data_IF_715583309571
#
_entry.id   IF_715583309571
#
_cell.length_a   1.000
_cell.length_b   1.000
_cell.length_c   1.000
_cell.angle_alpha   90.00
_cell.angle_beta   90.00
_cell.angle_gamma   90.00
#
_symmetry.space_group_name_H-M   'P 1'
#
loop_
_entity.id
_entity.type
_entity.pdbx_description
1 polymer ?
#
# COMPACT_ATOMS: atom_id res chain seq x y z
N UNK A 1 -2.22 -7.72 0.64
CA UNK A 1 -4.02 -7.42 1.00
C UNK A 1 -4.03 -6.43 -0.62
N UNK A 2 -5.74 -7.42 -0.81
CA UNK A 2 -5.86 -6.66 -2.27
C UNK A 2 -7.06 -5.46 -2.01
N UNK A 3 -7.31 -4.86 -0.98
CA UNK A 3 -8.29 -4.42 -0.55
C UNK A 3 -7.00 -2.76 -0.76
N UNK A 4 -5.83 -3.38 -0.43
CA UNK A 4 -4.68 -2.21 0.02
C UNK A 4 -4.02 -1.99 -1.14
N UNK A 5 -3.91 -2.70 -1.98
CA UNK A 5 -3.45 -2.78 -3.53
C UNK A 5 -4.63 -1.61 -4.62
N UNK A 6 -5.63 -2.56 -4.30
CA UNK A 6 -6.88 -1.64 -4.70
C UNK A 6 -6.59 -0.28 -4.64
N UNK A 7 -6.52 0.19 -3.60
CA UNK A 7 -6.56 1.75 -2.66
C UNK A 7 -5.36 2.72 -3.54
N UNK A 8 -4.03 1.23 -3.47
CA UNK A 8 -2.81 2.26 -3.81
C UNK A 8 -2.89 2.33 -5.49
N UNK A 9 -3.43 1.66 -6.27
CA UNK A 9 -3.62 1.51 -7.80
C UNK A 9 -5.09 2.16 -8.55
N UNK A 10 -5.39 2.84 -7.28
CA UNK A 10 -7.09 3.15 -7.80
C UNK A 10 -8.11 2.21 -8.71
N UNK A 11 -7.96 0.84 -8.31
CA UNK A 11 -8.60 0.01 -8.71
C UNK A 11 -10.20 0.24 -8.84
N UNK A 12 -10.74 -0.02 -9.73
CA UNK A 12 -12.28 0.00 -10.32
C UNK A 12 -12.93 -1.14 -9.21
N UNK A 13 -13.52 -1.28 -8.81
CA UNK A 13 -14.19 -2.75 -8.20
C UNK A 13 -14.80 -3.60 -9.11
N UNK A 14 -15.54 -3.16 -9.90
CA UNK A 14 -15.97 -4.45 -11.45
C UNK A 14 -14.81 -5.22 -11.71
N UNK A 15 -14.16 -4.72 -12.20
CA UNK A 15 -12.61 -5.14 -12.97
C UNK A 15 -11.47 -4.97 -12.85
N UNK A 16 -11.11 -4.37 -11.87
CA UNK A 16 -9.52 -4.35 -12.06
C UNK A 16 -9.26 -4.85 -10.51
N UNK A 17 -10.31 -4.80 -9.79
CA UNK A 17 -10.32 -5.42 -8.32
C UNK A 17 -10.12 -7.09 -8.03
N UNK A 18 -10.72 -7.67 -9.11
CA UNK A 18 -10.84 -8.85 -9.31
C UNK A 18 -9.27 -9.42 -9.80
N UNK A 19 -9.31 -8.46 -10.90
CA UNK A 19 -7.74 -9.15 -11.65
C UNK A 19 -6.69 -9.00 -10.61
N UNK A 20 -6.61 -7.72 -9.50
CA UNK A 20 -5.90 -8.01 -8.56
C UNK A 20 -5.56 -8.57 -7.72
N UNK A 21 -7.04 -9.23 -7.37
CA UNK A 21 -7.13 -10.18 -6.13
C UNK A 21 -6.29 -11.82 -7.39
N UNK A 22 -6.62 -12.32 -8.51
CA UNK A 22 -6.18 -13.03 -9.32
C UNK A 22 -4.51 -12.80 -9.08
N UNK A 23 -4.00 -11.78 -9.69
CA UNK A 23 -2.61 -11.25 -9.28
C UNK A 23 -1.90 -11.75 -8.07
N UNK A 24 -2.87 -11.39 -6.87
CA UNK A 24 -2.27 -11.72 -5.35
C UNK A 24 -1.88 -13.14 -4.81
N UNK A 25 -2.91 -14.23 -5.48
CA UNK A 25 -2.88 -15.08 -5.67
C UNK A 25 -2.23 -15.84 -5.88
N UNK A 26 -1.59 -15.31 -7.41
CA UNK A 26 -0.42 -15.70 -7.84
C UNK A 26 0.76 -15.65 -7.62
N UNK A 27 0.95 -14.43 -6.87
CA UNK A 27 2.00 -14.16 -6.12
C UNK A 27 2.36 -14.87 -5.21
N UNK A 28 1.44 -15.30 -3.84
CA UNK A 28 1.31 -16.12 -2.60
C UNK A 28 1.51 -17.31 -2.97
N UNK A 29 1.20 -18.32 -4.27
CA UNK A 29 1.89 -19.38 -5.11
C UNK A 29 3.40 -19.34 -5.59
N UNK A 30 3.48 -18.55 -5.66
CA UNK A 30 5.22 -17.69 -6.61
C UNK A 30 6.12 -17.96 -5.34
N UNK A 31 5.59 -17.59 -4.23
CA UNK A 31 6.36 -16.60 -2.73
C UNK A 31 6.62 -18.54 -2.16
N UNK A 32 5.25 -19.55 -2.24
CA UNK A 32 5.42 -20.74 -1.64
C UNK A 32 6.45 -21.81 -2.24
N UNK A 33 6.95 -21.10 -3.59
CA UNK A 33 7.54 -22.49 -4.33
C UNK A 33 9.16 -22.03 -4.42
N UNK A 34 9.70 -23.84 -4.23
CA UNK A 34 10.30 -24.23 -3.85
C UNK A 34 11.63 -23.96 -4.40
N UNK A 35 11.38 -23.80 -5.83
CA UNK A 35 12.40 -23.21 -7.18
C UNK A 35 11.47 -22.33 -7.86
N UNK A 36 11.56 -20.86 -7.33
CA UNK A 36 10.74 -20.00 -8.27
C UNK A 36 11.10 -19.70 -9.90
N UNK A 37 12.75 -20.14 -9.82
CA UNK A 37 13.15 -20.26 -11.73
C UNK A 37 12.43 -21.08 -12.40
N UNK A 38 12.66 -21.99 -11.86
CA UNK A 38 12.18 -23.36 -12.52
C UNK A 38 10.48 -23.32 -12.89
N UNK A 39 9.55 -22.97 -11.68
CA UNK A 39 7.84 -22.41 -12.07
C UNK A 39 8.05 -21.38 -13.06
N UNK A 40 8.84 -19.99 -13.02
CA UNK A 40 8.50 -19.16 -13.67
C UNK A 40 8.70 -19.34 -15.15
N UNK A 41 10.08 -20.19 -15.45
CA UNK A 41 10.11 -20.75 -16.45
C UNK A 41 9.31 -21.70 -17.46
N UNK A 42 8.51 -22.59 -16.37
CA UNK A 42 7.03 -23.51 -16.77
C UNK A 42 5.96 -22.39 -17.21
N UNK A 43 5.79 -21.02 -16.27
CA UNK A 43 4.61 -20.52 -16.28
C UNK A 43 5.13 -19.79 -18.18
N UNK A 44 5.86 -18.90 -18.11
CA UNK A 44 6.36 -18.52 -19.34
C UNK A 44 6.06 -19.47 -20.68
N UNK A 45 6.84 -20.96 -20.65
CA UNK A 45 6.84 -21.18 -21.31
C UNK A 45 5.31 -21.84 -22.03
N UNK A 46 4.47 -21.95 -21.00
CA UNK A 46 3.12 -21.97 -21.14
C UNK A 46 2.16 -20.56 -21.69
N UNK A 47 2.95 -19.91 -21.58
CA UNK A 47 1.96 -18.44 -22.23
C UNK A 47 2.15 -18.51 -23.62
N UNK A 48 3.89 -18.48 -23.85
CA UNK A 48 4.43 -18.13 -25.29
C UNK A 48 3.99 -19.62 -26.23
N UNK A 49 3.68 -21.10 -25.64
CA UNK A 49 2.97 -21.60 -26.39
C UNK A 49 1.38 -21.41 -26.94
N UNK A 50 1.12 -20.54 -26.26
CA UNK A 50 -0.55 -20.41 -26.37
C UNK A 50 -0.64 -19.26 -27.33
N UNK A 51 0.82 -18.43 -28.07
CA UNK A 51 0.13 -17.63 -28.93
C UNK A 51 0.73 -18.47 -30.89
N UNK A 52 1.23 -19.44 -30.40
CA UNK A 52 0.91 -20.63 -31.40
C UNK A 52 -0.34 -20.05 -32.53
N UNK A 53 -1.26 -20.58 -31.39
CA UNK A 53 -2.53 -20.24 -32.26
C UNK A 53 -3.38 -19.42 -32.46
N UNK A 54 -2.34 -18.18 -32.41
CA UNK A 54 -2.94 -16.35 -32.17
C UNK A 54 -1.50 -15.89 -32.28
N UNK A 55 -1.11 -15.89 -33.64
CA UNK A 55 0.01 -15.09 -34.13
C UNK A 55 -0.01 -13.62 -33.77
N UNK A 56 -0.82 -13.00 -34.12
CA UNK A 56 -1.14 -11.29 -33.83
C UNK A 56 -0.76 -11.00 -32.64
N UNK A 57 -1.60 -12.05 -31.61
CA UNK A 57 -1.48 -11.67 -29.94
C UNK A 57 0.12 -11.74 -29.61
N UNK A 58 0.78 -12.45 -29.76
CA UNK A 58 2.37 -12.11 -29.62
C UNK A 58 2.88 -10.83 -30.06
N UNK A 59 2.55 -10.28 -31.23
CA UNK A 59 3.15 -9.18 -31.61
C UNK A 59 2.22 -8.22 -30.97
N UNK A 60 1.03 -7.90 -30.63
CA UNK A 60 0.67 -6.59 -29.73
C UNK A 60 1.10 -6.73 -28.00
N UNK A 61 1.36 -8.28 -27.75
CA UNK A 61 1.60 -8.60 -26.75
C UNK A 61 3.42 -8.79 -26.38
N UNK A 62 4.40 -8.03 -27.31
CA UNK A 62 5.41 -8.45 -27.46
C UNK A 62 6.14 -7.44 -26.45
N UNK A 63 6.13 -6.20 -26.42
CA UNK A 63 6.45 -5.16 -25.35
C UNK A 63 6.06 -5.67 -24.11
N UNK A 64 5.61 -6.69 -23.74
CA UNK A 64 4.85 -6.73 -22.30
C UNK A 64 5.65 -8.00 -22.19
N UNK A 65 6.23 -8.48 -22.84
CA UNK A 65 6.95 -9.88 -22.68
C UNK A 65 8.46 -9.72 -22.49
N UNK A 66 8.85 -8.56 -23.25
CA UNK A 66 10.07 -7.79 -22.77
C UNK A 66 10.20 -7.07 -21.76
N UNK A 67 9.40 -6.26 -21.40
CA UNK A 67 9.02 -6.01 -19.88
C UNK A 67 9.20 -7.03 -18.39
N UNK A 68 8.42 -8.44 -18.81
CA UNK A 68 8.90 -9.25 -17.69
C UNK A 68 10.37 -9.77 -18.03
N UNK A 69 11.19 -10.03 -18.89
CA UNK A 69 12.24 -10.75 -19.30
C UNK A 69 13.19 -9.59 -18.73
N UNK A 70 13.23 -7.89 -18.96
CA UNK A 70 13.68 -7.45 -18.45
C UNK A 70 13.15 -7.02 -16.94
N UNK A 71 12.22 -7.40 -16.15
CA UNK A 71 12.22 -7.45 -14.76
C UNK A 71 12.73 -8.30 -13.99
N UNK A 72 12.94 -9.72 -14.76
CA UNK A 72 13.32 -10.68 -14.00
C UNK A 72 14.92 -10.90 -14.18
N UNK A 73 15.53 -10.65 -15.22
CA UNK A 73 16.92 -10.97 -15.55
C UNK A 73 17.74 -9.85 -15.30
N UNK A 74 18.94 -9.55 -14.88
CA UNK A 74 19.94 -8.68 -15.06
C UNK A 74 20.49 -8.22 -16.59
N UNK A 75 21.08 -9.20 -17.32
CA UNK A 75 20.98 -9.39 -18.55
C UNK A 75 19.34 -9.84 -19.44
N UNK A 76 18.96 -9.10 -20.04
CA UNK A 76 17.28 -9.69 -20.95
C UNK A 76 17.76 -9.37 -22.14
N UNK A 77 19.11 -8.62 -22.59
CA UNK A 77 19.00 -8.03 -24.00
C UNK A 77 19.28 -9.47 -25.43
N UNK A 78 19.85 -10.73 -24.48
CA UNK A 78 19.58 -11.41 -25.65
C UNK A 78 18.52 -12.07 -25.62
N UNK A 79 17.79 -12.19 -25.08
CA UNK A 79 16.23 -12.74 -24.86
C UNK A 79 15.59 -11.93 -25.92
N UNK A 80 15.61 -10.78 -25.70
CA UNK A 80 14.55 -9.33 -26.31
C UNK A 80 15.15 -9.35 -27.59
N UNK A 81 16.85 -9.36 -28.44
CA UNK A 81 16.82 -9.63 -29.20
C UNK A 81 16.69 -10.83 -30.25
N UNK A 82 16.30 -12.07 -29.77
CA UNK A 82 15.27 -13.21 -30.26
C UNK A 82 13.88 -12.63 -30.00
N UNK A 83 13.24 -12.54 -29.68
CA UNK A 83 11.94 -11.40 -29.73
C UNK A 83 11.88 -10.74 -30.73
N UNK A 84 12.67 -9.94 -31.14
CA UNK A 84 12.76 -8.52 -32.04
C UNK A 84 13.22 -9.33 -33.53
N UNK A 85 13.44 -10.97 -33.14
CA UNK A 85 13.88 -11.56 -34.79
C UNK A 85 12.81 -12.00 -35.59
N UNK A 86 11.55 -11.95 -34.50
CA UNK A 86 10.02 -12.92 -35.06
C UNK A 86 9.53 -12.12 -35.55
N UNK A 87 8.65 -12.38 -36.71
CA UNK A 87 8.13 -12.04 -37.68
C UNK A 87 6.97 -12.81 -37.80
N UNK A 88 5.41 -12.21 -38.24
CA UNK A 88 4.29 -12.67 -38.60
C UNK A 88 4.32 -12.32 -40.09
N UNK A 89 4.28 -13.75 -40.71
CA UNK A 89 3.89 -13.25 -42.53
C UNK A 89 2.93 -14.53 -42.61
N UNK A 90 2.94 -14.62 -44.10
CA UNK A 90 1.43 -15.39 -44.24
C UNK A 90 0.20 -14.99 -43.83
N UNK A 91 0.10 -13.36 -44.32
CA UNK A 91 -0.83 -12.92 -43.82
C UNK A 91 -1.66 -12.74 -42.47
N UNK A 92 -0.66 -13.17 -41.45
CA UNK A 92 -0.64 -12.86 -39.91
C UNK A 92 -0.67 -14.46 -39.15
N UNK A 93 -0.68 -15.51 -39.98
CA UNK A 93 -0.92 -16.69 -39.55
C UNK A 93 0.26 -17.72 -39.19
N UNK A 94 1.57 -17.27 -39.45
CA UNK A 94 2.51 -17.88 -39.13
C UNK A 94 3.84 -17.73 -38.64
N UNK A 95 4.41 -18.06 -37.86
CA UNK A 95 6.03 -17.66 -37.37
C UNK A 95 6.57 -17.63 -38.27
N UNK A 96 7.79 -16.88 -38.31
CA UNK A 96 8.80 -16.71 -39.08
C UNK A 96 10.46 -16.35 -38.06
N UNK A 97 11.57 -16.68 -37.63
CA UNK A 97 12.70 -16.11 -37.43
C UNK A 97 13.60 -16.10 -38.37
N UNK A 98 14.19 -14.83 -38.24
CA UNK A 98 15.68 -14.75 -39.12
C UNK A 98 16.73 -14.98 -38.04
N UNK A 99 17.88 -15.71 -38.50
CA UNK A 99 18.75 -15.28 -38.02
C UNK A 99 20.08 -15.68 -38.52
N UNK A 100 21.16 -15.68 -38.43
CA UNK A 100 22.43 -15.91 -39.54
C UNK A 100 22.16 -17.04 -40.39
N UNK A 101 21.98 -18.12 -39.67
CA UNK A 101 21.61 -19.53 -40.62
C UNK A 101 20.33 -19.30 -41.82
N UNK A 102 19.22 -18.14 -41.08
CA UNK A 102 18.35 -18.46 -42.50
C UNK A 102 17.13 -18.31 -41.39
N UNK A 103 16.01 -18.39 -42.43
CA UNK A 103 14.63 -18.33 -42.18
C UNK A 103 14.27 -19.49 -41.44
N UNK A 104 13.42 -19.53 -40.19
CA UNK A 104 13.50 -20.44 -39.46
C UNK A 104 11.96 -20.33 -39.06
N UNK A 105 10.89 -21.54 -39.63
CA UNK A 105 9.33 -21.43 -39.69
C UNK A 105 8.61 -22.18 -39.07
N UNK A 106 7.56 -21.93 -37.97
CA UNK A 106 6.85 -22.69 -36.89
C UNK A 106 5.62 -23.09 -37.93
N UNK A 107 5.85 -24.13 -38.67
CA UNK A 107 4.71 -24.72 -39.43
C UNK A 107 4.11 -25.39 -38.76
N UNK A 108 4.95 -26.09 -37.52
CA UNK A 108 3.92 -27.10 -36.92
C UNK A 108 4.23 -26.41 -35.04
N UNK A 109 3.04 -27.27 -34.35
CA UNK A 109 2.98 -26.73 -32.98
C UNK A 109 4.91 -27.16 -32.15
N UNK A 110 5.50 -27.98 -32.99
CA UNK A 110 6.82 -28.60 -32.79
C UNK A 110 8.19 -27.92 -32.70
N UNK A 111 7.62 -27.35 -34.20
CA UNK A 111 8.49 -27.02 -34.82
C UNK A 111 8.66 -25.55 -33.53
N UNK A 112 7.20 -24.83 -33.97
CA UNK A 112 7.28 -23.75 -32.72
C UNK A 112 7.75 -23.77 -31.27
N UNK A 113 7.62 -24.69 -30.71
CA UNK A 113 7.95 -24.77 -30.04
C UNK A 113 9.82 -25.06 -29.73
N UNK A 114 10.31 -26.02 -30.87
CA UNK A 114 11.61 -25.64 -30.68
C UNK A 114 12.53 -24.82 -31.43
N UNK A 115 12.07 -23.65 -32.28
CA UNK A 115 12.62 -23.33 -32.84
C UNK A 115 12.22 -21.65 -32.39
N UNK A 116 11.26 -21.58 -31.69
CA UNK A 116 10.66 -20.34 -31.04
C UNK A 116 10.78 -20.38 -29.56
N UNK A 117 10.15 -21.09 -29.04
CA UNK A 117 9.75 -21.15 -27.40
C UNK A 117 11.03 -21.64 -26.20
N UNK A 118 11.47 -22.62 -27.06
CA UNK A 118 13.12 -23.41 -26.44
C UNK A 118 13.76 -21.86 -26.92
N UNK A 119 14.41 -21.67 -27.94
CA UNK A 119 15.42 -20.66 -27.75
C UNK A 119 15.16 -19.68 -26.76
N UNK A 120 14.06 -18.78 -27.25
CA UNK A 120 14.01 -17.88 -26.26
C UNK A 120 14.13 -18.05 -24.64
N UNK A 121 13.47 -19.22 -24.25
CA UNK A 121 14.15 -19.79 -22.73
C UNK A 121 15.19 -20.00 -22.59
N UNK A 122 15.63 -20.40 -23.61
CA UNK A 122 17.31 -20.94 -23.53
C UNK A 122 18.35 -19.74 -23.15
N UNK A 123 18.05 -18.56 -24.13
CA UNK A 123 19.01 -17.27 -24.26
C UNK A 123 18.79 -16.66 -22.66
N UNK A 124 17.65 -16.80 -21.81
CA UNK A 124 17.29 -16.13 -20.88
C UNK A 124 17.20 -16.63 -19.67
N UNK A 125 17.54 -17.94 -19.53
CA UNK A 125 17.28 -19.02 -18.37
C UNK A 125 18.76 -19.96 -18.16
N UNK A 126 18.93 -19.27 -19.33
CA UNK A 126 21.02 -20.14 -19.29
C UNK A 126 21.86 -18.98 -19.87
N UNK A 127 22.74 -18.72 -19.14
CA UNK A 127 23.65 -19.22 -17.57
C UNK A 127 22.49 -18.00 -17.06
N UNK A 128 21.85 -18.80 -15.59
CA UNK A 128 21.31 -17.76 -14.55
C UNK A 128 21.94 -16.36 -14.12
N UNK A 129 21.19 -15.59 -14.57
CA UNK A 129 21.87 -14.56 -14.54
C UNK A 129 20.07 -13.09 -14.08
N UNK A 130 19.65 -14.13 -12.97
CA UNK A 130 18.46 -13.46 -12.64
C UNK A 130 18.55 -12.41 -11.44
N UNK A 131 17.41 -11.55 -11.35
CA UNK A 131 18.01 -10.30 -10.64
C UNK A 131 17.50 -11.30 -9.04
N UNK A 132 17.70 -10.37 -8.28
CA UNK A 132 17.52 -11.44 -6.59
C UNK A 132 15.95 -11.54 -6.09
N UNK A 133 15.64 -12.10 -5.58
CA UNK A 133 14.28 -12.35 -5.53
C UNK A 133 13.61 -11.03 -4.02
N UNK A 134 13.53 -10.41 -4.61
CA UNK A 134 13.02 -8.98 -3.99
C UNK A 134 11.51 -9.56 -4.22
N UNK A 135 10.39 -9.13 -2.76
CA UNK A 135 9.13 -9.25 -2.86
C UNK A 135 8.47 -8.80 -3.72
N UNK A 136 8.79 -7.49 -3.76
CA UNK A 136 8.21 -6.74 -5.29
C UNK A 136 8.50 -7.11 -6.58
N UNK A 137 9.68 -7.96 -6.77
CA UNK A 137 9.73 -8.23 -8.06
C UNK A 137 8.99 -9.08 -8.53
N UNK A 138 8.68 -10.15 -7.63
CA UNK A 138 7.59 -11.58 -7.65
C UNK A 138 6.69 -11.47 -7.50
N UNK A 139 5.83 -9.80 -6.78
CA UNK A 139 4.83 -9.31 -7.39
C UNK A 139 4.68 -8.78 -8.44
N UNK A 140 5.32 -8.06 -8.89
CA UNK A 140 5.86 -7.70 -10.11
C UNK A 140 5.26 -8.68 -11.25
N UNK A 141 6.22 -9.40 -11.11
CA UNK A 141 5.99 -10.49 -12.21
C UNK A 141 4.66 -11.52 -12.12
N UNK A 142 4.07 -11.44 -11.59
CA UNK A 142 2.55 -12.30 -10.98
C UNK A 142 1.77 -11.35 -11.72
N UNK A 143 1.54 -9.67 -11.30
CA UNK A 143 0.57 -9.02 -11.81
C UNK A 143 0.99 -8.56 -13.73
N UNK A 144 1.76 -8.61 -14.07
CA UNK A 144 2.63 -8.60 -15.60
C UNK A 144 2.04 -10.04 -15.94
N UNK A 145 2.43 -11.05 -15.59
CA UNK A 145 1.87 -12.48 -16.42
C UNK A 145 0.77 -12.58 -16.45
N UNK A 146 -0.18 -12.51 -15.15
CA UNK A 146 -1.64 -12.97 -15.15
C UNK A 146 -2.34 -11.49 -15.94
N UNK A 147 -1.87 -10.62 -16.67
CA UNK A 147 -2.17 -9.35 -17.88
C UNK A 147 -2.19 -10.44 -18.94
N UNK A 148 -0.61 -10.55 -18.96
CA UNK A 148 -0.82 -11.31 -20.55
C UNK A 148 -1.67 -12.93 -20.88
N UNK A 149 -1.34 -13.43 -19.30
CA UNK A 149 -1.97 -14.55 -19.66
C UNK A 149 -3.95 -14.35 -19.70
N UNK A 150 -4.19 -13.34 -19.06
CA UNK A 150 -5.59 -12.92 -19.09
C UNK A 150 -5.85 -12.33 -20.78
N UNK A 151 -5.42 -11.57 -21.04
CA UNK A 151 -5.30 -10.90 -22.34
C UNK A 151 -5.27 -12.23 -23.46
N UNK A 152 -4.45 -13.41 -23.56
CA UNK A 152 -4.26 -14.51 -24.31
C UNK A 152 -5.70 -15.67 -24.31
N UNK A 153 -6.33 -15.48 -23.39
CA UNK A 153 -6.85 -16.42 -22.54
C UNK A 153 -8.73 -15.18 -22.83
N UNK A 154 -8.26 -14.15 -23.64
CA UNK A 154 -9.79 -13.33 -23.56
C UNK A 154 -10.56 -13.23 -22.76
N UNK A 155 -10.37 -13.51 -21.85
CA UNK A 155 -10.73 -12.93 -20.23
C UNK A 155 -10.90 -11.47 -19.60
N UNK A 156 -10.05 -10.69 -20.31
CA UNK A 156 -10.17 -9.18 -19.54
C UNK A 156 -9.94 -8.62 -21.11
N UNK A 157 -10.28 -7.19 -21.40
CA UNK A 157 -10.36 -6.24 -21.94
C UNK A 157 -9.03 -5.37 -21.75
N UNK A 158 -7.74 -5.35 -22.57
CA UNK A 158 -6.56 -3.94 -22.65
C UNK A 158 -7.04 -3.15 -22.05
N UNK A 159 -8.35 -2.30 -22.53
CA UNK A 159 -8.46 -1.03 -22.38
C UNK A 159 -9.04 -0.63 -20.92
N UNK A 160 -9.28 -2.29 -20.04
CA UNK A 160 -9.68 -1.93 -18.39
C UNK A 160 -8.96 -2.22 -17.89
N UNK A 161 -7.84 -2.88 -18.05
CA UNK A 161 -6.74 -3.65 -16.87
C UNK A 161 -5.26 -2.66 -17.25
N UNK A 162 -5.37 -2.31 -18.91
CA UNK A 162 -4.01 -1.55 -19.09
C UNK A 162 -3.76 -0.11 -18.13
N UNK A 163 -4.65 0.23 -17.70
CA UNK A 163 -4.86 1.62 -17.11
C UNK A 163 -4.31 1.46 -15.68
N UNK A 164 -4.49 0.06 -15.12
CA UNK A 164 -4.04 -0.38 -13.85
C UNK A 164 -2.71 -0.49 -13.38
N UNK A 165 -2.16 -1.41 -14.54
CA UNK A 165 -0.72 -1.75 -14.81
C UNK A 165 0.53 -0.22 -14.86
N UNK A 166 -0.66 0.56 -15.66
CA UNK A 166 0.57 1.80 -15.49
C UNK A 166 0.52 2.55 -14.29
N UNK A 167 -0.39 2.10 -13.36
CA UNK A 167 -0.59 3.33 -12.29
C UNK A 167 0.30 2.47 -11.21
N UNK A 168 -0.11 0.86 -11.42
CA UNK A 168 1.10 0.11 -10.35
C UNK A 168 2.36 0.49 -10.50
N UNK A 169 2.43 0.58 -11.67
CA UNK A 169 4.38 0.87 -12.44
C UNK A 169 4.71 1.68 -11.57
N UNK A 170 4.01 3.08 -11.78
CA UNK A 170 4.21 4.74 -11.28
C UNK A 170 4.42 4.56 -9.67
N UNK A 171 3.36 3.64 -8.85
CA UNK A 171 3.15 3.76 -7.29
C UNK A 171 3.98 3.12 -7.10
N UNK A 172 4.23 1.84 -7.24
CA UNK A 172 5.46 0.50 -6.79
C UNK A 172 6.63 1.41 -6.23
N UNK A 173 7.09 2.31 -7.65
CA UNK A 173 8.62 2.89 -7.30
C UNK A 173 8.31 3.47 -6.11
N UNK A 174 7.63 4.09 -5.24
CA UNK A 174 7.20 5.43 -4.48
C UNK A 174 6.93 3.99 -3.14
N UNK A 175 6.20 2.94 -3.50
CA UNK A 175 5.84 2.09 -2.43
C UNK A 175 7.44 1.59 -1.85
N UNK A 176 8.14 1.15 -2.90
CA UNK A 176 9.76 0.31 -2.42
C UNK A 176 10.55 1.34 -1.50
N UNK A 177 10.05 2.80 -2.26
CA UNK A 177 10.88 3.59 -0.96
C UNK A 177 10.84 3.93 0.28
N UNK A 178 9.16 3.64 0.57
CA UNK A 178 8.93 3.86 1.91
C UNK A 178 8.81 2.68 2.90
N UNK A 179 8.51 1.54 2.40
CA UNK A 179 8.42 0.21 2.98
C UNK A 179 9.66 -0.80 2.39
N UNK A 180 9.78 -1.44 3.07
CA UNK A 180 11.06 -2.31 2.86
C UNK A 180 10.56 -3.88 3.47
N UNK A 181 10.17 -4.61 2.83
CA UNK A 181 9.53 -6.10 3.45
C UNK A 181 10.44 -6.46 3.55
N UNK A 182 10.56 -7.01 5.05
CA UNK A 182 11.04 -8.09 6.16
C UNK A 182 10.54 -9.11 6.27
N UNK A 183 10.77 -10.18 7.03
CA UNK A 183 10.54 -11.42 7.31
C UNK A 183 10.14 -10.92 9.09
N UNK A 184 11.22 -10.18 9.65
CA UNK A 184 11.68 -10.11 10.85
C UNK A 184 11.37 -8.26 10.81
N UNK A 185 10.42 -7.56 11.53
CA UNK A 185 10.35 -6.33 11.78
C UNK A 185 11.20 -5.89 13.10
N UNK A 186 11.50 -5.34 13.41
CA UNK A 186 11.93 -4.97 14.78
C UNK A 186 11.29 -5.27 15.22
N UNK A 187 11.39 -5.76 16.67
CA UNK A 187 10.45 -5.95 17.87
C UNK A 187 10.90 -4.82 19.27
N UNK A 188 11.36 -3.67 18.64
CA UNK A 188 11.36 -2.63 19.77
C UNK A 188 9.95 -2.17 20.68
N UNK A 189 10.28 -2.06 22.16
CA UNK A 189 9.05 -1.94 22.83
C UNK A 189 8.46 -0.31 22.41
N UNK A 190 9.40 0.52 21.47
CA UNK A 190 8.95 1.64 21.01
C UNK A 190 9.35 1.74 19.57
N UNK A 191 8.36 2.18 19.12
CA UNK A 191 8.67 2.70 17.65
C UNK A 191 7.88 3.77 17.11
N UNK A 192 8.71 4.58 16.83
CA UNK A 192 8.26 6.32 16.22
C UNK A 192 8.53 6.25 14.43
N UNK A 193 7.27 6.34 14.10
CA UNK A 193 7.37 6.89 12.54
C UNK A 193 6.99 8.22 12.22
N UNK A 194 8.20 8.61 11.53
CA UNK A 194 7.95 10.14 11.14
C UNK A 194 7.56 10.12 10.04
N UNK A 195 6.28 11.13 9.39
CA UNK A 195 5.87 11.15 8.31
C UNK A 195 6.27 12.95 7.74
N UNK A 196 7.39 13.63 8.24
CA UNK A 196 7.23 14.80 7.38
C UNK A 196 7.97 14.49 6.58
N UNK A 197 8.86 13.84 6.27
CA UNK A 197 9.65 13.49 4.45
C UNK A 197 8.19 12.70 3.57
N UNK A 198 7.11 12.56 4.06
CA UNK A 198 6.64 11.83 3.28
C UNK A 198 5.42 12.49 2.34
N UNK A 199 4.74 12.60 1.13
CA UNK A 199 4.39 13.50 0.79
C UNK A 199 3.06 13.22 0.80
N UNK A 200 2.11 14.11 0.55
CA UNK A 200 0.56 14.51 1.10
C UNK A 200 -0.37 13.17 0.44
N UNK A 201 -0.03 12.69 -0.46
CA UNK A 201 -1.02 11.10 -0.66
C UNK A 201 -0.48 10.22 0.08
N UNK A 202 0.72 9.61 0.68
CA UNK A 202 1.05 8.43 0.78
C UNK A 202 0.64 8.73 2.50
N UNK A 203 0.76 10.28 3.24
CA UNK A 203 0.38 10.47 4.10
C UNK A 203 -0.43 10.29 5.46
N UNK A 204 -1.77 9.65 4.59
CA UNK A 204 -2.64 8.93 4.88
C UNK A 204 -2.65 7.62 4.48
N UNK A 205 -1.63 6.81 3.75
CA UNK A 205 -1.63 5.16 3.34
C UNK A 205 -1.14 4.76 4.23
N UNK A 206 0.63 5.57 4.70
CA UNK A 206 1.28 5.11 5.52
C UNK A 206 1.18 4.60 6.92
N UNK A 207 0.08 5.28 7.73
CA UNK A 207 -0.05 5.46 9.34
C UNK A 207 -1.07 4.14 9.37
N UNK A 208 -2.15 3.95 7.66
CA UNK A 208 -3.32 2.94 7.54
C UNK A 208 -2.78 1.64 7.24
N UNK A 209 -1.48 1.58 6.66
CA UNK A 209 -0.58 0.29 6.88
C UNK A 209 0.03 0.00 7.84
N UNK A 210 0.64 0.37 8.74
CA UNK A 210 1.32 0.23 9.93
C UNK A 210 0.39 0.34 11.32
N UNK A 211 -0.64 0.79 11.17
CA UNK A 211 -1.65 0.38 12.28
C UNK A 211 -2.56 -0.93 11.89
N UNK A 212 -3.03 -1.15 10.79
CA UNK A 212 -3.71 -2.31 10.15
C UNK A 212 -2.39 -3.58 10.51
N UNK A 213 -1.13 -3.00 10.39
CA UNK A 213 0.06 -4.50 10.22
C UNK A 213 0.22 -4.83 11.44
N UNK A 214 0.28 -3.72 12.97
CA UNK A 214 0.35 -4.21 13.75
C UNK A 214 -0.87 -4.49 14.36
N UNK A 215 -1.65 -4.29 14.35
CA UNK A 215 -3.10 -4.71 14.76
C UNK A 215 -3.26 -6.11 14.90
N UNK A 216 -3.74 -6.27 13.09
CA UNK A 216 -3.89 -7.97 12.83
C UNK A 216 -2.67 -8.90 13.62
N UNK A 217 -1.22 -8.21 13.39
CA UNK A 217 -0.19 -9.25 14.06
C UNK A 217 -0.52 -9.16 15.61
N UNK A 218 -0.78 -8.32 16.61
CA UNK A 218 -1.52 -8.25 17.41
C UNK A 218 -2.61 -9.26 17.89
N UNK A 219 -3.64 -9.11 17.08
CA UNK A 219 -5.11 -10.09 16.90
C UNK A 219 -4.31 -11.30 16.39
N UNK A 220 -4.00 -11.82 15.83
CA UNK A 220 -3.12 -13.24 14.97
C UNK A 220 -2.59 -13.82 16.38
N UNK A 221 -1.40 -12.88 17.35
CA UNK A 221 -0.49 -13.45 18.21
C UNK A 221 -0.44 -13.13 20.02
N UNK A 222 -2.26 -12.57 20.26
CA UNK A 222 -2.19 -12.12 21.63
C UNK A 222 -2.11 -13.09 22.18
N UNK A 223 -1.15 -12.54 23.42
CA UNK A 223 -0.56 -13.51 24.62
C UNK A 223 -1.01 -12.79 26.01
N UNK A 224 -1.92 -11.93 25.88
CA UNK A 224 -1.60 -11.10 26.67
C UNK A 224 -1.23 -10.05 26.96
N UNK A 225 0.15 -9.40 26.26
CA UNK A 225 0.44 -8.33 25.88
C UNK A 225 -0.67 -7.00 25.24
N UNK A 226 -0.14 -5.89 25.82
CA UNK A 226 -1.19 -4.72 24.96
C UNK A 226 0.27 -3.80 23.95
N UNK A 227 -1.09 -3.67 23.12
CA UNK A 227 0.03 -2.68 22.01
C UNK A 227 -1.11 -1.14 22.36
N UNK A 228 -0.41 -0.46 21.86
CA UNK A 228 -0.34 0.95 22.28
C UNK A 228 -0.34 1.92 21.00
N UNK A 229 -0.87 2.66 20.07
CA UNK A 229 -0.59 3.04 19.26
C UNK A 229 -1.12 4.49 19.36
N UNK A 230 -0.02 5.21 18.96
CA UNK A 230 -0.78 6.68 19.40
C UNK A 230 -0.66 7.75 17.72
N UNK A 231 -1.30 8.42 17.39
CA UNK A 231 -1.42 9.05 16.05
C UNK A 231 -1.51 10.46 16.65
N UNK A 232 -0.13 11.27 16.72
CA UNK A 232 -0.44 12.54 16.43
C UNK A 232 -1.21 13.09 15.37
N UNK A 233 -1.32 14.29 15.52
CA UNK A 233 -2.62 15.46 14.44
C UNK A 233 -3.46 14.50 13.66
N UNK A 234 -3.93 13.91 14.80
CA UNK A 234 -5.01 12.28 13.55
C UNK A 234 -6.00 13.16 13.14
N UNK A 235 -6.46 14.70 12.92
CA UNK A 235 -7.06 15.30 11.70
C UNK A 235 -6.56 14.97 10.52
N UNK A 236 -4.88 14.66 10.45
CA UNK A 236 -4.79 14.65 9.15
C UNK A 236 -4.84 12.70 8.29
N UNK A 237 -5.21 12.24 9.22
CA UNK A 237 -5.06 11.09 8.95
C UNK A 237 -6.91 10.58 9.20
N UNK A 238 -7.92 10.75 10.06
CA UNK A 238 -9.20 10.08 10.02
C UNK A 238 -9.91 11.38 9.62
N UNK A 239 -9.45 12.64 9.02
CA UNK A 239 -10.67 13.29 8.53
C UNK A 239 -11.41 12.55 7.06
N UNK A 240 -12.53 13.29 7.13
CA UNK A 240 -14.04 13.08 6.61
C UNK A 240 -14.24 14.25 5.22
N UNK A 241 -13.24 15.54 5.38
CA UNK A 241 -12.94 16.42 4.59
C UNK A 241 -12.24 16.18 3.11
N UNK A 242 -11.83 15.07 2.56
CA UNK A 242 -10.62 15.35 1.81
C UNK A 242 -11.60 15.05 0.29
N UNK A 243 -11.22 16.03 -0.34
CA UNK A 243 -11.52 16.62 -2.01
C UNK A 243 -11.17 15.32 -2.72
N UNK A 244 -9.35 15.21 -2.67
CA UNK A 244 -8.86 14.43 -3.60
C UNK A 244 -8.67 12.92 -3.13
N UNK A 245 -9.77 12.36 -2.58
CA UNK A 245 -10.14 11.15 -2.10
C UNK A 245 -10.86 10.20 -2.60
N UNK A 246 -11.04 8.94 -3.70
CA UNK A 246 -11.92 8.31 -3.89
C UNK A 246 -13.03 8.18 -2.00
N UNK A 247 -13.81 7.98 -2.88
CA UNK A 247 -15.21 7.79 -1.78
C UNK A 247 -14.83 6.13 -0.89
N UNK A 248 -14.84 5.03 -1.92
CA UNK A 248 -14.23 4.13 -1.72
C UNK A 248 -12.75 3.96 -0.46
N UNK A 249 -12.14 4.70 -0.64
CA UNK A 249 -10.61 5.17 -0.20
C UNK A 249 -11.28 5.70 1.25
N UNK A 250 -11.93 6.32 1.29
CA UNK A 250 -11.84 7.31 2.82
C UNK A 250 -12.94 6.42 3.14
N UNK A 251 -13.74 5.75 2.96
CA UNK A 251 -14.82 4.53 3.49
C UNK A 251 -13.62 3.67 4.22
N UNK A 252 -13.17 2.66 3.38
CA UNK A 252 -11.54 1.72 3.96
C UNK A 252 -11.01 2.84 5.09
N UNK A 253 -10.27 3.31 5.04
CA UNK A 253 -9.39 4.15 5.90
C UNK A 253 -10.34 4.28 6.88
N UNK A 254 -11.32 5.06 7.30
CA UNK A 254 -12.31 5.22 8.55
C UNK A 254 -12.58 3.98 9.23
N UNK A 255 -13.41 3.02 8.32
CA UNK A 255 -13.56 1.46 8.67
C UNK A 255 -12.73 0.97 9.53
N UNK A 256 -11.53 1.11 9.09
CA UNK A 256 -10.01 0.21 9.90
C UNK A 256 -9.75 0.88 10.44
N UNK A 257 -10.05 2.03 10.95
CA UNK A 257 -9.66 2.55 12.20
C UNK A 257 -10.58 2.61 13.31
N UNK A 258 -12.14 2.93 12.75
CA UNK A 258 -13.40 2.35 13.71
C UNK A 258 -13.53 0.52 13.67
N UNK A 259 -13.19 -0.14 12.89
CA UNK A 259 -12.68 -1.44 13.64
C UNK A 259 -11.42 -2.05 14.75
N UNK A 260 -9.97 -0.72 14.88
CA UNK A 260 -9.54 -0.75 15.77
C UNK A 260 -9.86 -0.43 17.30
N UNK A 261 -11.27 0.34 16.94
CA UNK A 261 -11.46 1.32 18.09
C UNK A 261 -12.46 0.18 18.86
N UNK A 262 -13.35 -0.56 18.38
CA UNK A 262 -14.24 -0.76 18.68
C UNK A 262 -13.89 -2.30 19.30
N UNK A 263 -12.87 -3.14 18.23
CA UNK A 263 -12.69 -4.85 18.58
C UNK A 263 -11.22 -4.82 18.87
N UNK A 264 -10.20 -3.65 18.71
CA UNK A 264 -9.02 -4.05 19.46
C UNK A 264 -8.91 -3.90 21.02
N UNK A 265 -9.56 -3.62 22.11
CA UNK A 265 -9.33 -3.79 23.46
C UNK A 265 -9.85 -5.46 23.72
N UNK A 266 -10.69 -6.15 22.90
CA UNK A 266 -10.28 -7.82 22.99
C UNK A 266 -9.20 -8.56 23.09
N UNK A 267 -8.34 -7.77 22.25
CA UNK A 267 -6.76 -8.44 21.48
C UNK A 267 -5.69 -6.85 22.30
N UNK A 268 -6.15 -6.76 23.05
CA UNK A 268 -5.16 -5.90 23.89
C UNK A 268 -4.74 -4.59 23.64
N UNK A 269 -5.14 -4.33 22.04
CA UNK A 269 -4.81 -3.19 21.52
C UNK A 269 -5.90 -1.71 21.83
N UNK A 270 -4.97 -0.48 21.88
CA UNK A 270 -5.43 0.54 22.40
C UNK A 270 -5.12 1.77 21.45
N UNK A 271 -5.82 2.46 20.99
CA UNK A 271 -5.86 3.51 20.45
C UNK A 271 -5.80 5.13 21.00
N UNK A 272 -4.58 5.82 21.09
CA UNK A 272 -4.45 7.24 21.42
C UNK A 272 -4.53 8.44 20.58
N UNK A 273 -5.75 9.09 20.17
CA UNK A 273 -5.52 9.95 18.96
C UNK A 273 -5.46 11.42 19.75
N UNK A 274 -4.47 12.55 18.65
CA UNK A 274 -4.20 13.50 19.25
C UNK A 274 -4.38 14.40 18.55
N UNK A 275 -5.15 15.75 18.15
CA UNK A 275 -5.60 16.66 17.51
C UNK A 275 -6.17 17.61 18.52
N UNK A 276 -5.62 19.18 16.77
CA UNK A 276 -6.07 20.35 17.58
C UNK A 276 -7.26 20.73 16.23
N UNK A 277 -7.60 19.92 15.94
CA UNK A 277 -9.03 20.01 14.96
C UNK A 277 -10.06 18.72 14.84
N UNK A 278 -10.73 18.37 16.13
CA UNK A 278 -11.58 17.50 15.95
C UNK A 278 -12.52 17.39 15.39
N UNK A 279 -13.04 18.53 14.70
CA UNK A 279 -14.32 18.80 13.65
C UNK A 279 -13.91 17.85 12.63
N UNK A 280 -13.12 17.97 12.09
CA UNK A 280 -12.14 17.24 11.32
C UNK A 280 -12.59 15.95 10.87
N UNK A 281 -12.17 15.08 12.23
CA UNK A 281 -12.29 13.95 12.43
C UNK A 281 -13.92 13.69 12.02
N UNK A 282 -14.06 12.03 11.93
CA UNK A 282 -15.17 11.52 12.16
C UNK A 282 -15.68 11.03 12.87
N UNK A 283 -17.43 11.91 12.87
CA UNK A 283 -17.54 11.48 14.25
C UNK A 283 -18.12 10.56 14.50
N UNK A 284 -18.10 9.82 14.08
CA UNK A 284 -18.04 8.17 14.39
C UNK A 284 -16.92 7.78 15.02
N UNK A 285 -15.79 7.93 14.61
CA UNK A 285 -15.02 7.94 15.69
C UNK A 285 -14.41 8.45 16.81
N UNK A 286 -14.76 9.33 16.47
CA UNK A 286 -14.82 10.47 18.34
C UNK A 286 -16.00 10.21 18.81
N UNK A 287 -16.87 9.75 18.99
CA UNK A 287 -18.04 8.75 19.79
C UNK A 287 -17.80 7.96 20.19
N UNK A 288 -16.79 6.85 20.03
CA UNK A 288 -16.48 6.06 20.44
C UNK A 288 -15.17 5.61 20.89
N UNK A 289 -14.61 6.59 21.21
CA UNK A 289 -13.31 6.95 22.07
C UNK A 289 -13.84 7.24 23.72
N UNK A 290 -13.30 5.88 24.28
CA UNK A 290 -13.62 5.84 25.65
C UNK A 290 -13.49 7.34 27.12
N UNK A 291 -12.47 7.86 26.64
CA UNK A 291 -11.50 8.68 27.65
C UNK A 291 -11.14 10.08 27.20
N UNK A 292 -11.29 11.01 27.26
CA UNK A 292 -11.28 12.10 26.54
C UNK A 292 -10.41 13.05 27.34
N UNK A 293 -9.16 13.90 27.24
CA UNK A 293 -8.15 14.77 27.94
C UNK A 293 -8.68 16.16 26.86
N UNK A 294 -9.42 17.03 27.33
CA UNK A 294 -9.70 18.23 26.40
C UNK A 294 -8.99 19.39 26.98
N UNK A 295 -7.94 19.74 26.44
CA UNK A 295 -7.17 21.22 26.58
C UNK A 295 -7.88 22.31 25.58
N UNK A 296 -7.48 23.36 25.87
CA UNK A 296 -8.27 24.74 25.20
C UNK A 296 -8.38 24.78 23.64
N UNK A 297 -9.39 24.60 23.61
CA UNK A 297 -9.79 25.05 22.33
C UNK A 297 -10.39 26.41 21.37
N UNK A 298 -10.45 27.10 20.96
CA UNK A 298 -10.49 28.27 20.54
C UNK A 298 -11.96 28.26 19.28
N UNK A 299 -11.77 27.39 18.60
CA UNK A 299 -12.43 27.19 17.12
C UNK A 299 -14.07 26.84 17.72
N UNK A 300 -15.21 27.21 17.42
CA UNK A 300 -16.45 27.16 17.91
C UNK A 300 -17.11 25.81 17.05
N UNK A 301 -16.75 25.36 16.15
CA UNK A 301 -16.66 24.26 15.10
C UNK A 301 -16.70 23.27 16.46
N UNK A 302 -14.48 23.06 16.58
CA UNK A 302 -14.31 22.00 17.17
C UNK A 302 -15.03 21.81 18.36
N UNK A 303 -15.23 22.85 19.24
CA UNK A 303 -15.88 22.62 20.41
C UNK A 303 -17.17 21.88 20.43
N UNK A 304 -18.11 22.91 19.56
CA UNK A 304 -19.04 22.35 19.13
C UNK A 304 -18.84 20.23 18.70
N UNK A 305 -18.09 19.58 17.72
CA UNK A 305 -18.01 18.62 17.93
C UNK A 305 -17.78 17.58 19.14
N UNK A 306 -16.91 18.02 19.78
CA UNK A 306 -16.31 17.95 21.15
C UNK A 306 -18.15 17.69 22.29
N UNK A 307 -18.82 18.70 21.86
CA UNK A 307 -19.71 18.36 22.58
C UNK A 307 -21.39 17.55 22.19
N UNK A 308 -20.58 17.41 21.08
CA UNK A 308 -21.95 16.59 20.25
C UNK A 308 -21.52 15.16 20.55
N UNK A 309 -20.12 14.48 20.75
CA UNK A 309 -19.48 13.52 20.54
C UNK A 309 -19.39 13.28 22.81
N UNK A 310 -19.07 14.20 23.30
CA UNK A 310 -19.10 13.39 24.69
C UNK A 310 -20.01 13.83 25.44
N UNK A 311 -20.70 12.82 25.69
CA UNK A 311 -21.97 12.78 26.39
C UNK A 311 -21.93 13.10 27.24
N UNK A 312 -21.03 13.08 28.63
CA UNK A 312 -20.94 13.60 29.93
C UNK A 312 -20.46 14.58 30.39
N UNK A 313 -20.26 16.07 29.34
CA UNK A 313 -20.06 17.70 29.59
C UNK A 313 -20.87 17.93 29.81
N UNK A 314 -21.04 18.41 31.25
CA UNK A 314 -22.43 19.23 31.81
C UNK A 314 -21.97 20.75 30.74
N UNK A 315 -22.96 21.99 30.89
CA UNK A 315 -22.53 23.14 30.58
C UNK A 315 -21.63 23.96 30.75
N UNK A 316 -21.49 23.56 32.10
CA UNK A 316 -20.28 24.41 32.77
C UNK A 316 -19.28 24.15 32.58
N UNK A 317 -18.37 22.75 32.64
CA UNK A 317 -16.80 22.19 31.67
C UNK A 317 -17.20 22.56 30.05
N UNK A 318 -18.28 22.68 29.46
CA UNK A 318 -18.37 22.86 28.17
C UNK A 318 -18.13 24.84 27.85
N UNK A 319 -18.46 25.48 28.39
CA UNK A 319 -18.35 26.80 28.60
C UNK A 319 -16.82 27.33 28.98
N UNK A 320 -16.25 26.18 30.06
CA UNK A 320 -14.65 26.75 30.82
C UNK A 320 -13.35 25.78 29.16
N UNK A 321 -14.14 25.63 28.35
CA UNK A 321 -13.08 24.89 27.25
C UNK A 321 -12.35 25.72 26.53
N UNK A 322 -13.21 26.91 26.32
CA UNK A 322 -12.61 28.29 25.54
C UNK A 322 -11.45 28.77 26.35
N UNK A 323 -11.78 28.88 27.90
CA UNK A 323 -10.59 29.59 28.56
C UNK A 323 -9.64 28.96 29.45
N UNK A 324 -9.91 27.70 28.84
CA UNK A 324 -8.65 27.03 29.71
C UNK A 324 -7.09 27.58 30.11
N UNK A 325 -6.51 27.38 30.92
CA UNK A 325 -4.90 27.93 30.84
C UNK A 325 -4.16 26.86 30.24
N UNK A 326 -3.20 27.58 29.95
CA UNK A 326 -1.76 26.69 29.50
C UNK A 326 -1.86 25.16 30.64
N UNK A 327 -1.22 24.16 29.85
CA UNK A 327 -1.39 23.10 30.24
C UNK A 327 -2.49 22.24 31.33
N UNK A 328 -4.01 22.99 31.36
CA UNK A 328 -5.11 22.95 32.37
C UNK A 328 -5.88 21.35 30.83
N UNK A 329 -6.76 20.59 31.40
CA UNK A 329 -7.32 20.05 30.61
C UNK A 329 -8.74 19.53 31.21
N UNK A 330 -9.84 19.34 30.91
CA UNK A 330 -11.38 18.81 31.38
C UNK A 330 -10.40 17.00 30.75
N UNK A 331 -10.82 16.20 31.79
CA UNK A 331 -10.73 15.01 31.90
C UNK A 331 -12.19 13.91 32.04
N UNK A 332 -12.23 13.64 31.03
CA UNK A 332 -13.87 12.66 31.20
C UNK A 332 -13.74 11.89 30.36
N UNK A 333 -15.05 10.54 30.45
CA UNK A 333 -15.28 9.49 30.04
C UNK A 333 -15.78 7.89 31.14
N UNK A 334 -15.13 7.14 30.35
CA UNK A 334 -15.48 5.71 31.09
C UNK A 334 -14.36 5.51 32.29
N UNK A 335 -13.37 6.61 32.51
CA UNK A 335 -12.53 6.53 33.60
C UNK A 335 -12.79 7.64 34.36
N UNK A 336 -13.61 8.02 34.47
CA UNK A 336 -14.04 8.97 35.55
C UNK A 336 -15.49 9.42 35.46
N UNK A 337 -16.54 9.01 36.46
CA UNK A 337 -17.51 9.03 37.24
C UNK A 337 -18.30 10.82 36.44
N UNK A 338 -17.57 11.88 36.72
CA UNK A 338 -18.16 13.26 36.50
C UNK A 338 -16.69 14.14 35.28
N UNK A 339 -16.62 15.10 34.65
CA UNK A 339 -15.89 15.52 34.24
C UNK A 339 -14.81 16.27 35.03
N UNK A 340 -13.62 16.10 35.33
CA UNK A 340 -12.51 16.37 36.12
C UNK A 340 -11.23 17.91 35.36
N UNK A 341 -11.13 18.88 36.60
CA UNK A 341 -10.28 19.73 35.94
C UNK A 341 -9.33 19.57 36.17
N UNK A 342 -7.94 18.93 35.35
CA UNK A 342 -6.78 18.41 35.96
C UNK A 342 -5.94 19.43 35.20
N UNK A 343 -4.43 19.98 35.81
CA UNK A 343 -4.02 20.67 35.77
C UNK A 343 -2.15 20.08 35.42
N UNK A 344 -2.02 20.14 34.13
CA UNK A 344 -0.69 19.01 34.04
C UNK A 344 0.83 19.76 34.56
N UNK A 345 1.58 19.38 35.14
CA UNK A 345 2.96 19.77 35.23
C UNK A 345 4.10 20.22 34.15
N UNK A 346 4.99 21.36 34.18
CA UNK A 346 5.47 21.43 33.35
C UNK A 346 6.76 20.52 33.54
N UNK A 347 7.39 19.89 32.23
CA UNK A 347 8.15 18.64 32.12
C UNK A 347 9.65 19.63 32.68
N UNK A 348 10.43 18.83 33.52
CA UNK A 348 11.62 19.69 33.81
C UNK A 348 12.94 19.68 32.31
N UNK A 349 12.81 20.70 32.41
CA UNK A 349 14.14 21.34 31.13
C UNK A 349 15.02 20.45 30.26
N UNK A 350 15.26 19.42 30.71
CA UNK A 350 15.93 18.51 30.18
C UNK A 350 14.95 17.05 29.36
N UNK A 351 13.53 17.06 29.93
CA UNK A 351 12.79 16.17 29.69
C UNK A 351 11.41 16.90 28.56
N UNK A 352 11.81 18.41 28.39
CA UNK A 352 10.82 19.04 27.41
C UNK A 352 11.36 18.80 25.79
N UNK A 353 10.50 18.95 24.99
CA UNK A 353 10.25 18.42 23.60
C UNK A 353 11.12 19.66 23.43
N UNK A 354 12.60 19.50 22.22
CA UNK A 354 13.29 20.34 21.75
C UNK A 354 12.35 20.86 20.30
N UNK A 355 11.73 21.61 20.55
CA UNK A 355 11.18 22.39 19.45
C UNK A 355 11.79 23.42 18.72
N UNK A 356 12.16 23.31 17.32
CA UNK A 356 12.76 24.29 16.34
C UNK A 356 11.97 25.57 16.37
N UNK A 357 11.14 26.06 17.31
CA UNK A 357 10.38 27.09 17.26
C UNK A 357 11.61 28.33 17.76
N UNK A 358 11.60 29.30 16.74
CA UNK A 358 12.93 30.12 16.81
C UNK A 358 12.19 31.67 17.40
N UNK A 359 12.50 31.70 18.65
CA UNK A 359 12.31 32.62 19.96
C UNK A 359 12.98 34.06 19.35
N UNK A 360 12.20 34.59 18.71
CA UNK A 360 12.34 35.89 17.66
C UNK A 360 13.06 36.87 19.45
N UNK A 361 12.27 36.66 20.02
CA UNK A 361 13.01 37.94 21.43
C UNK A 361 14.12 37.78 21.59
N UNK A 362 14.55 36.46 21.95
CA UNK A 362 16.25 35.94 22.06
C UNK A 362 16.91 36.57 20.82
N UNK A 363 16.30 36.22 19.82
CA UNK A 363 17.11 36.51 18.59
C UNK A 363 17.63 38.12 18.10
N UNK A 364 16.23 39.15 18.74
CA UNK A 364 16.13 40.22 18.36
C UNK A 364 16.92 40.94 20.17
N UNK A 365 17.86 40.06 20.70
CA UNK A 365 18.58 40.68 22.14
C UNK A 365 19.85 40.57 21.58
N UNK A 366 20.63 39.72 20.64
CA UNK A 366 21.84 40.05 20.18
C UNK A 366 21.98 41.24 19.58
N UNK A 367 23.29 41.98 19.64
CA UNK A 367 23.47 43.34 18.87
C UNK A 367 24.40 42.43 17.41
#
# INVERSE_FOLDING_TARGET
DVELWSIICEATEKTQKPFLSKSIDLYRRLRGTDNLMAYIRGMLKNLLLRYYDDPQMFLRQLTGLKNILALLFVDAEPGIKILNSFQVRANGTKFCRTDDDGDHWGNTSDDYEQQFVSVILDSVFFPNNYKSEDEYLIFEYALRYKYLDSLCSQYINEEHVGPLISRFENRVKRVKRLFKICDNPPADWLAIYSLVDVNVEFKKIVPLIICKYFYERQRLNFNGSSLHIIIDEAHNILSTTSERESQTWKDYRLETFEEIIKEGRKFGTFLTISSQRPSDISETIISQLHNYFIHRLVNNEDIRAIGKAVAFIDNTSYEMISVLPQGACIFTGVASNFPVLVQVDLLPKQQQPQSSTINLTELWKEP
#
